data_IF_516597410432
#
_entry.id   IF_516597410432
#
_cell.length_a   1.000
_cell.length_b   1.000
_cell.length_c   1.000
_cell.angle_alpha   90.00
_cell.angle_beta   90.00
_cell.angle_gamma   90.00
#
_symmetry.space_group_name_H-M   'P 1'
#
loop_
_entity.id
_entity.type
_entity.pdbx_description
1 polymer ?
#
# COMPACT_ATOMS: atom_id res chain seq x y z
N UNK A 1 -1.96 -5.48 -11.27
CA UNK A 1 -2.63 -4.67 -12.28
C UNK A 1 -3.80 -6.86 -12.48
N UNK A 2 -5.03 -6.41 -12.66
CA UNK A 2 -5.94 -7.17 -13.57
C UNK A 2 -6.37 -6.58 -14.62
N UNK A 3 -6.01 -7.15 -15.85
CA UNK A 3 -6.37 -7.21 -17.40
C UNK A 3 -7.23 -8.00 -18.08
N UNK A 4 -8.71 -7.53 -17.62
CA UNK A 4 -9.41 -8.38 -18.15
C UNK A 4 -9.36 -9.02 -19.99
N UNK A 5 -10.08 -10.53 -19.99
CA UNK A 5 -9.45 -11.25 -20.95
C UNK A 5 -10.30 -10.28 -22.26
N UNK A 6 -11.24 -9.46 -22.30
CA UNK A 6 -12.01 -8.56 -23.00
C UNK A 6 -12.05 -7.61 -23.14
N UNK A 7 -11.00 -6.76 -22.59
CA UNK A 7 -10.38 -5.50 -22.34
C UNK A 7 -10.36 -5.28 -24.22
N UNK A 8 -10.69 -4.57 -24.92
CA UNK A 8 -10.54 -4.25 -25.82
C UNK A 8 -9.07 -3.09 -25.57
N UNK A 9 -7.79 -3.34 -27.05
CA UNK A 9 -6.29 -2.76 -26.93
C UNK A 9 -6.64 -1.38 -26.81
N UNK A 10 -8.05 -0.49 -27.25
CA UNK A 10 -7.77 0.67 -27.21
C UNK A 10 -8.28 0.86 -25.62
N UNK A 11 -8.51 0.09 -24.29
CA UNK A 11 -8.61 0.73 -23.06
C UNK A 11 -7.66 -0.07 -22.48
N UNK A 12 -6.66 -0.48 -23.03
CA UNK A 12 -5.13 -0.74 -22.28
C UNK A 12 -4.68 0.60 -22.55
N UNK A 13 -3.81 1.15 -21.43
CA UNK A 13 -2.99 2.07 -21.48
C UNK A 13 -1.69 0.91 -21.77
N UNK A 14 -1.06 1.75 -23.05
CA UNK A 14 0.24 1.16 -23.38
C UNK A 14 1.08 1.23 -22.55
N UNK A 15 1.54 0.75 -21.35
CA UNK A 15 1.80 0.78 -20.44
C UNK A 15 3.40 0.40 -20.79
N UNK A 16 4.60 0.70 -20.07
CA UNK A 16 6.21 0.25 -19.90
C UNK A 16 6.26 0.64 -18.32
N UNK A 17 6.03 -0.60 -17.83
CA UNK A 17 6.73 -0.28 -16.11
C UNK A 17 7.83 -0.97 -15.66
N UNK A 18 8.51 -0.83 -14.64
CA UNK A 18 9.00 -1.78 -14.07
C UNK A 18 8.57 -1.57 -12.58
N UNK A 19 8.67 -2.75 -11.82
CA UNK A 19 8.63 -3.15 -10.52
C UNK A 19 9.30 -3.60 -9.87
N UNK A 20 10.36 -2.84 -9.06
CA UNK A 20 11.31 -3.35 -8.37
C UNK A 20 10.85 -4.15 -7.26
N UNK A 21 11.39 -5.36 -6.69
CA UNK A 21 11.38 -6.14 -5.34
C UNK A 21 11.79 -4.94 -4.71
N UNK A 22 10.96 -4.59 -3.50
CA UNK A 22 12.16 -4.47 -2.17
C UNK A 22 11.76 -4.54 -0.85
N UNK A 23 12.43 -6.31 -0.67
CA UNK A 23 12.79 -6.95 0.24
C UNK A 23 11.39 -7.77 0.38
N UNK A 24 10.62 -8.26 -0.76
CA UNK A 24 9.45 -8.98 -0.17
C UNK A 24 9.51 -9.85 -1.61
N UNK A 25 8.98 -11.16 -1.26
CA UNK A 25 8.90 -12.08 -2.14
C UNK A 25 7.72 -11.38 -3.61
N UNK A 26 7.69 -11.44 -4.74
CA UNK A 26 6.93 -11.14 -6.24
C UNK A 26 6.53 -12.38 -6.22
N UNK A 27 5.28 -12.27 -6.53
CA UNK A 27 4.16 -13.68 -7.13
C UNK A 27 3.66 -12.22 -8.63
N UNK A 28 3.55 -13.44 -9.37
CA UNK A 28 2.39 -12.87 -10.58
C UNK A 28 2.11 -13.98 -10.85
N UNK A 29 0.74 -13.93 -11.77
CA UNK A 29 0.10 -15.11 -12.12
C UNK A 29 -0.83 -14.43 -13.21
N UNK A 30 -1.35 -15.20 -14.02
CA UNK A 30 -2.28 -15.35 -15.21
C UNK A 30 -3.11 -16.60 -15.30
N UNK A 31 -4.32 -16.15 -15.32
CA UNK A 31 -5.57 -17.42 -15.74
C UNK A 31 -6.05 -16.64 -17.33
N UNK A 32 -6.38 -17.83 -17.95
CA UNK A 32 -6.98 -17.81 -19.09
C UNK A 32 -8.05 -19.16 -19.54
N UNK A 33 -9.15 -18.31 -19.68
CA UNK A 33 -10.50 -19.84 -19.21
C UNK A 33 -10.48 -20.60 -17.81
N UNK A 34 -9.82 -21.26 -18.38
CA UNK A 34 -9.79 -22.77 -16.56
C UNK A 34 -8.60 -22.60 -16.80
N UNK A 35 -7.29 -22.60 -17.24
CA UNK A 35 -6.01 -22.83 -17.04
C UNK A 35 -5.27 -21.99 -16.27
N UNK A 36 -4.29 -21.72 -16.01
CA UNK A 36 -3.55 -20.51 -15.67
C UNK A 36 -1.78 -21.36 -15.09
N UNK A 37 -1.15 -20.09 -14.60
CA UNK A 37 0.33 -20.20 -13.75
C UNK A 37 0.34 -19.31 -12.83
N UNK A 38 0.87 -19.49 -11.60
CA UNK A 38 1.61 -19.19 -10.72
C UNK A 38 3.17 -18.81 -10.76
N UNK A 39 3.67 -17.82 -10.90
CA UNK A 39 5.54 -17.12 -10.89
C UNK A 39 5.78 -16.95 -9.62
N UNK A 40 6.60 -17.25 -9.08
CA UNK A 40 7.09 -16.79 -7.93
C UNK A 40 8.59 -16.52 -7.78
N UNK A 41 9.14 -14.93 -8.00
CA UNK A 41 10.22 -15.31 -7.88
C UNK A 41 11.08 -15.04 -6.08
N UNK A 42 11.61 -16.50 -5.75
CA UNK A 42 12.43 -16.73 -5.04
C UNK A 42 13.32 -16.00 -4.60
N UNK A 43 14.35 -15.29 -5.41
CA UNK A 43 15.48 -14.59 -5.28
C UNK A 43 14.92 -13.15 -5.93
N UNK A 44 14.51 -12.67 -4.59
CA UNK A 44 13.94 -10.98 -4.96
C UNK A 44 14.72 -10.21 -4.50
N UNK A 45 15.66 -10.23 -3.82
CA UNK A 45 16.27 -9.14 -3.25
C UNK A 45 16.76 -8.31 -4.58
N UNK A 46 17.29 -8.94 -5.56
CA UNK A 46 17.63 -7.68 -7.03
C UNK A 46 16.56 -8.00 -8.01
N UNK A 47 15.48 -8.35 -7.72
CA UNK A 47 14.66 -8.87 -8.62
C UNK A 47 13.41 -7.41 -9.28
N UNK A 48 13.59 -7.64 -10.14
CA UNK A 48 12.51 -6.64 -11.31
C UNK A 48 11.48 -7.32 -11.88
N UNK A 49 10.38 -6.95 -12.32
CA UNK A 49 9.66 -7.14 -13.30
C UNK A 49 8.94 -6.44 -13.80
N UNK A 50 9.20 -6.48 -14.64
CA UNK A 50 8.78 -5.48 -16.49
C UNK A 50 8.26 -5.90 -16.96
N UNK A 51 6.98 -4.81 -17.04
CA UNK A 51 5.72 -5.37 -18.10
C UNK A 51 5.78 -4.60 -19.05
N UNK A 52 5.78 -4.69 -20.28
CA UNK A 52 5.41 -4.21 -21.49
C UNK A 52 4.34 -4.49 -22.05
N UNK A 53 3.45 -3.08 -22.49
CA UNK A 53 2.34 -3.85 -23.53
C UNK A 53 2.58 -2.68 -24.58
N UNK A 54 3.16 -2.90 -25.41
CA UNK A 54 2.78 -1.47 -27.21
C UNK A 54 1.56 -2.09 -27.86
N UNK A 55 1.65 -1.23 -28.85
CA UNK A 55 0.77 -0.76 -29.70
C UNK A 55 0.56 -2.18 -30.57
N UNK A 56 -0.28 -3.03 -30.82
CA UNK A 56 0.15 -3.93 -31.90
C UNK A 56 1.00 -4.95 -31.50
N UNK A 57 1.41 -5.48 -29.97
CA UNK A 57 2.25 -6.08 -29.43
C UNK A 57 1.44 -6.72 -28.77
N UNK A 58 1.91 -8.11 -28.27
CA UNK A 58 0.67 -8.92 -26.90
C UNK A 58 1.62 -8.51 -25.81
N UNK A 59 1.00 -7.89 -24.75
CA UNK A 59 1.33 -7.34 -23.70
C UNK A 59 2.72 -9.22 -23.42
N UNK A 60 3.65 -8.58 -22.76
CA UNK A 60 4.93 -9.04 -22.11
C UNK A 60 5.33 -8.74 -20.56
N UNK A 61 5.76 -10.14 -19.99
CA UNK A 61 6.15 -9.74 -18.48
C UNK A 61 7.41 -10.40 -18.38
N UNK A 62 8.40 -9.89 -17.74
CA UNK A 62 9.74 -10.60 -18.07
C UNK A 62 10.52 -9.88 -16.44
N UNK A 63 11.18 -11.35 -15.66
CA UNK A 63 11.63 -11.32 -15.11
C UNK A 63 13.15 -10.88 -14.99
N UNK A 64 13.71 -9.90 -14.47
CA UNK A 64 15.30 -9.54 -14.21
C UNK A 64 15.72 -9.37 -12.92
N UNK A 65 16.62 -9.56 -13.22
CA UNK A 65 17.85 -9.07 -11.83
C UNK A 65 18.91 -8.06 -11.92
N UNK A 66 18.81 -7.24 -11.12
CA UNK A 66 19.81 -6.19 -11.27
C UNK A 66 21.32 -7.11 -10.82
N UNK A 67 22.53 -6.63 -11.40
CA UNK A 67 23.37 -6.55 -11.03
C UNK A 67 24.30 -5.34 -10.46
N UNK A 68 23.85 -5.30 -9.20
CA UNK A 68 24.20 -3.95 -8.22
C UNK A 68 25.96 -4.18 -8.33
N UNK A 69 26.68 -5.07 -8.69
CA UNK A 69 27.81 -5.54 -8.15
C UNK A 69 28.47 -5.63 -9.01
N UNK A 70 28.45 -5.75 -10.33
CA UNK A 70 28.58 -6.20 -11.97
C UNK A 70 28.87 -7.34 -12.14
N UNK A 71 28.71 -8.38 -11.05
CA UNK A 71 28.67 -9.94 -11.26
C UNK A 71 27.25 -10.61 -10.25
N UNK A 72 26.91 -11.77 -10.72
CA UNK A 72 26.50 -12.70 -10.54
C UNK A 72 26.76 -13.18 -9.07
N UNK A 73 26.36 -12.89 -8.09
CA UNK A 73 26.83 -13.28 -6.75
C UNK A 73 26.29 -14.62 -6.39
N UNK A 74 25.13 -14.95 -6.76
CA UNK A 74 24.22 -16.28 -6.16
C UNK A 74 23.23 -16.62 -7.10
N UNK A 75 22.39 -17.46 -6.64
CA UNK A 75 22.28 -18.54 -7.45
C UNK A 75 20.30 -17.77 -7.37
N UNK A 76 19.83 -17.42 -8.35
CA UNK A 76 18.72 -16.85 -9.01
C UNK A 76 17.71 -17.82 -9.16
N UNK A 77 16.49 -17.79 -8.40
CA UNK A 77 15.84 -18.67 -8.74
C UNK A 77 13.87 -18.51 -9.00
N UNK A 78 13.34 -18.92 -10.01
CA UNK A 78 11.83 -17.95 -10.40
C UNK A 78 11.28 -19.78 -10.34
N UNK A 79 10.19 -19.75 -9.51
CA UNK A 79 9.50 -20.73 -9.73
C UNK A 79 8.28 -20.41 -10.24
N UNK A 80 7.69 -21.50 -11.15
CA UNK A 80 6.65 -21.70 -12.21
C UNK A 80 5.94 -22.96 -12.04
N UNK A 81 4.05 -22.11 -11.73
CA UNK A 81 3.44 -23.99 -11.26
C UNK A 81 2.32 -23.75 -12.10
N UNK A 82 2.32 -24.32 -13.01
CA UNK A 82 1.08 -24.52 -14.19
C UNK A 82 -0.34 -25.11 -12.86
N UNK A 83 -1.71 -24.65 -13.72
CA UNK A 83 -2.77 -25.34 -13.12
C UNK A 83 -4.01 -25.40 -14.82
N UNK A 84 -3.98 -26.63 -14.78
CA UNK A 84 -5.12 -27.50 -15.32
C UNK A 84 -6.39 -26.21 -15.45
N UNK A 85 -7.05 -26.24 -14.20
CA UNK A 85 -8.08 -25.63 -13.67
C UNK A 85 -7.61 -24.72 -12.82
N UNK A 86 -7.95 -23.38 -12.45
CA UNK A 86 -7.93 -22.23 -11.47
C UNK A 86 -8.57 -20.98 -12.06
N UNK A 87 -8.77 -20.35 -10.69
CA UNK A 87 -9.40 -19.68 -10.82
C UNK A 87 -8.66 -18.11 -10.16
N UNK A 88 -8.26 -16.76 -10.13
CA UNK A 88 -7.40 -16.34 -8.92
C UNK A 88 -7.31 -16.62 -7.61
N UNK A 89 -8.41 -16.73 -7.26
CA UNK A 89 -8.69 -17.51 -5.58
C UNK A 89 -7.58 -18.69 -5.68
N UNK A 90 -7.61 -19.32 -6.34
CA UNK A 90 -6.95 -20.74 -6.08
C UNK A 90 -5.29 -20.15 -5.88
N UNK A 91 -5.14 -19.39 -7.21
CA UNK A 91 -3.94 -19.12 -7.45
C UNK A 91 -3.23 -18.38 -6.29
N UNK A 92 -3.90 -17.02 -5.83
CA UNK A 92 -3.85 -16.46 -4.32
C UNK A 92 -3.76 -17.34 -3.31
N UNK A 93 -4.47 -18.77 -3.32
CA UNK A 93 -4.26 -19.91 -1.80
C UNK A 93 -3.06 -20.73 -2.27
N UNK A 94 -2.48 -21.12 -3.42
CA UNK A 94 -1.98 -21.69 -4.27
C UNK A 94 -0.08 -20.50 -3.26
N UNK A 95 -0.24 -19.21 -3.73
CA UNK A 95 0.85 -18.86 -3.12
C UNK A 95 0.62 -18.80 -1.90
N UNK A 96 -0.57 -18.83 -0.96
CA UNK A 96 -0.37 -18.56 0.26
C UNK A 96 0.61 -19.47 1.19
N UNK A 97 -0.39 -20.42 0.01
CA UNK A 97 0.45 -22.24 1.07
C UNK A 97 2.10 -21.91 0.77
N UNK A 98 2.42 -22.23 -0.36
CA UNK A 98 4.03 -21.72 -0.40
C UNK A 98 4.68 -21.01 0.48
N UNK A 99 4.03 -19.66 0.58
CA UNK A 99 4.73 -18.53 1.44
C UNK A 99 4.65 -19.31 3.29
N UNK A 100 3.54 -19.63 3.53
CA UNK A 100 3.67 -20.51 4.70
C UNK A 100 4.42 -21.92 5.19
N UNK A 101 4.88 -22.25 3.63
CA UNK A 101 5.94 -23.48 3.62
C UNK A 101 7.55 -22.92 3.90
N UNK A 102 7.46 -21.57 3.39
CA UNK A 102 9.23 -21.36 3.09
C UNK A 102 9.42 -20.16 3.78
N UNK A 103 8.39 -19.28 3.65
CA UNK A 103 8.80 -18.15 4.42
C UNK A 103 8.06 -17.39 6.08
N UNK A 104 7.31 -18.82 6.68
CA UNK A 104 7.08 -18.45 7.28
C UNK A 104 6.12 -17.63 7.91
N UNK A 105 4.89 -17.37 6.95
CA UNK A 105 3.71 -16.93 7.10
C UNK A 105 3.14 -16.98 8.98
N UNK A 106 3.13 -15.83 9.02
CA UNK A 106 2.41 -16.07 10.47
C UNK A 106 0.97 -14.99 10.19
N UNK A 107 -0.62 -15.50 9.94
CA UNK A 107 -1.88 -14.72 10.40
C UNK A 107 -1.49 -13.66 11.54
N UNK A 108 -3.13 -12.75 10.97
CA UNK A 108 -3.47 -11.92 11.89
C UNK A 108 -3.69 -12.29 13.20
N UNK A 109 -4.46 -13.55 13.23
CA UNK A 109 -5.01 -14.09 14.28
C UNK A 109 -3.34 -15.20 15.11
N UNK A 110 -2.96 -15.04 14.92
CA UNK A 110 -1.38 -15.71 15.08
C UNK A 110 -0.68 -15.05 15.83
N UNK A 111 -0.88 -13.45 15.33
CA UNK A 111 -0.22 -12.46 15.79
C UNK A 111 -0.92 -11.81 16.91
N UNK A 112 -2.34 -11.50 16.74
CA UNK A 112 -3.34 -10.92 18.06
C UNK A 112 -3.11 -12.17 19.07
N UNK A 113 -2.91 -13.39 19.32
CA UNK A 113 -2.34 -14.41 20.39
C UNK A 113 -1.31 -13.45 21.24
N UNK A 114 -0.23 -12.61 21.03
CA UNK A 114 0.94 -12.00 21.24
C UNK A 114 0.71 -10.66 21.88
N UNK A 115 -0.42 -9.93 20.85
CA UNK A 115 -0.75 -8.66 20.95
C UNK A 115 -1.86 -8.59 20.94
N UNK A 116 -2.95 -7.57 22.35
CA UNK A 116 -4.08 -7.00 22.42
C UNK A 116 -4.30 -6.12 21.40
N UNK A 117 -3.23 -4.84 20.69
CA UNK A 117 -3.50 -4.30 19.86
C UNK A 117 -3.87 -4.42 18.70
N UNK A 118 -2.82 -5.64 18.22
CA UNK A 118 -3.57 -6.46 16.93
C UNK A 118 -4.60 -6.96 17.21
N UNK A 119 -4.59 -7.82 18.35
CA UNK A 119 -6.28 -8.48 18.49
C UNK A 119 -7.75 -7.43 18.33
N UNK A 120 -6.99 -5.80 18.39
CA UNK A 120 -7.97 -5.13 18.45
C UNK A 120 -8.50 -4.77 17.05
N UNK A 121 -7.20 -4.88 16.07
CA UNK A 121 -7.40 -4.81 14.46
C UNK A 121 -8.89 -5.60 13.55
N UNK A 122 -8.51 -6.90 14.34
CA UNK A 122 -9.22 -7.85 13.69
C UNK A 122 -11.03 -7.41 13.83
N UNK A 123 -11.24 -7.19 12.50
CA UNK A 123 -12.74 -7.03 12.62
C UNK A 123 -12.85 -5.11 12.84
N UNK A 124 -11.72 -4.29 13.13
CA UNK A 124 -12.31 -2.76 12.62
C UNK A 124 -12.35 -2.38 11.00
N UNK A 125 -12.73 -1.50 11.15
CA UNK A 125 -13.12 -0.42 10.06
C UNK A 125 -11.36 0.14 10.31
N UNK A 126 -11.38 -0.13 8.62
CA UNK A 126 -9.77 1.15 8.43
C UNK A 126 -10.46 2.78 8.00
N UNK A 127 -10.03 3.24 8.51
CA UNK A 127 -10.48 4.50 8.01
C UNK A 127 -9.49 5.69 8.10
N UNK A 128 -9.50 5.98 7.16
CA UNK A 128 -8.57 7.27 6.73
C UNK A 128 -8.88 8.63 6.35
N UNK A 129 -8.13 9.20 7.86
CA UNK A 129 -8.32 10.82 7.26
C UNK A 129 -8.40 11.12 6.54
N UNK A 130 -8.65 12.52 6.05
CA UNK A 130 -8.50 13.75 4.91
C UNK A 130 -6.84 13.94 5.90
N UNK A 131 -5.87 14.07 4.60
CA UNK A 131 -4.57 14.46 5.06
C UNK A 131 -4.22 15.89 6.01
N UNK A 132 -3.43 16.26 6.78
CA UNK A 132 -3.68 17.18 7.94
C UNK A 132 -3.53 18.22 7.43
N UNK A 133 -2.47 18.20 6.26
CA UNK A 133 -1.75 19.06 5.86
C UNK A 133 -1.55 18.76 4.34
N UNK A 134 -2.36 18.91 3.07
CA UNK A 134 -1.75 18.41 1.95
C UNK A 134 -0.93 19.89 1.76
N UNK A 135 0.03 20.05 0.38
CA UNK A 135 1.03 20.91 0.29
C UNK A 135 1.78 20.37 -1.12
N UNK A 136 1.56 21.03 -1.66
CA UNK A 136 1.97 20.54 -3.20
C UNK A 136 2.77 21.69 -3.61
N UNK A 137 4.05 21.82 -3.99
CA UNK A 137 5.12 23.27 -4.53
C UNK A 137 5.11 23.36 -6.15
N UNK A 138 5.07 24.28 -6.41
CA UNK A 138 4.96 24.25 -7.95
C UNK A 138 5.43 23.96 -9.03
N UNK A 139 6.26 23.01 -8.28
CA UNK A 139 7.76 22.35 -9.21
C UNK A 139 7.05 21.05 -9.69
N UNK A 140 6.20 20.50 -8.47
CA UNK A 140 5.21 18.83 -8.48
C UNK A 140 4.55 19.03 -9.96
N UNK A 141 4.77 17.55 -10.15
CA UNK A 141 3.99 17.45 -11.41
C UNK A 141 2.43 17.38 -11.07
N UNK A 142 2.47 16.98 -9.82
CA UNK A 142 0.88 16.71 -8.75
C UNK A 142 0.41 18.48 -8.80
N UNK A 143 0.92 19.23 -8.89
CA UNK A 143 0.76 21.22 -8.70
C UNK A 143 -0.55 21.45 -9.77
N UNK A 144 -2.19 21.63 -8.82
CA UNK A 144 -3.40 21.96 -9.62
C UNK A 144 -3.18 23.27 -10.36
N UNK A 145 -2.60 23.13 -11.34
CA UNK A 145 -2.57 24.97 -11.83
C UNK A 145 -3.73 25.89 -12.40
N UNK A 146 -4.70 24.99 -11.90
CA UNK A 146 -6.27 25.90 -12.90
C UNK A 146 -6.90 26.02 -11.38
N UNK A 147 -6.65 25.49 -10.23
CA UNK A 147 -7.16 25.81 -9.00
C UNK A 147 -5.54 25.96 -8.05
N UNK A 148 -5.06 26.87 -7.94
CA UNK A 148 -4.09 26.82 -7.13
C UNK A 148 -4.09 26.67 -5.58
N UNK A 149 -5.00 27.39 -5.42
CA UNK A 149 -5.62 27.10 -3.45
C UNK A 149 -5.74 26.01 -2.93
N UNK A 150 -6.02 25.07 -4.10
CA UNK A 150 -6.55 23.38 -3.79
C UNK A 150 -4.51 22.69 -3.66
N UNK A 151 -3.82 23.38 -3.45
CA UNK A 151 -2.32 23.34 -2.97
C UNK A 151 -1.97 23.14 -1.96
N UNK A 152 -2.77 23.56 -1.17
CA UNK A 152 -2.52 23.86 0.56
C UNK A 152 -3.63 23.92 1.38
N UNK A 153 -4.33 22.43 1.40
CA UNK A 153 -5.20 22.36 2.10
C UNK A 153 -5.30 21.65 3.49
N UNK A 154 -5.67 22.35 4.81
CA UNK A 154 -5.28 21.99 6.18
C UNK A 154 -6.51 21.41 6.87
N UNK A 155 -6.77 20.59 7.25
CA UNK A 155 -7.44 20.04 8.29
C UNK A 155 -6.74 19.96 9.94
N UNK A 156 -7.09 20.65 10.44
CA UNK A 156 -7.16 20.73 11.69
C UNK A 156 -7.07 19.43 12.49
N UNK A 157 -6.01 19.26 14.02
CA UNK A 157 -6.41 18.22 14.42
C UNK A 157 -7.27 18.28 15.56
N UNK A 158 -7.85 19.38 15.52
CA UNK A 158 -9.19 19.32 16.41
C UNK A 158 -10.34 19.27 15.48
N UNK A 159 -10.11 19.25 13.91
CA UNK A 159 -12.02 19.29 13.52
C UNK A 159 -11.41 17.51 13.26
N UNK A 160 -10.32 16.75 12.96
CA UNK A 160 -10.07 15.22 12.89
C UNK A 160 -10.92 14.90 13.92
N UNK A 161 -10.55 15.05 14.76
CA UNK A 161 -11.02 14.83 16.59
C UNK A 161 -12.35 15.02 16.87
N UNK A 162 -13.11 16.26 16.10
CA UNK A 162 -15.07 16.32 16.43
C UNK A 162 -15.00 15.12 14.97
N UNK A 163 -14.44 15.15 13.82
CA UNK A 163 -15.40 13.97 12.95
C UNK A 163 -15.01 12.42 13.57
N UNK A 164 -13.96 12.25 14.77
CA UNK A 164 -13.92 10.96 15.42
C UNK A 164 -14.95 11.10 16.12
N UNK A 165 -15.58 12.26 17.29
CA UNK A 165 -16.33 11.73 17.88
C UNK A 165 -18.34 11.54 17.35
N UNK A 166 -18.07 12.49 15.88
CA UNK A 166 -19.35 11.99 15.26
C UNK A 166 -19.76 10.45 14.49
N UNK A 167 -18.43 10.44 14.25
CA UNK A 167 -18.55 8.73 13.72
C UNK A 167 -18.74 7.40 14.88
N UNK A 168 -18.27 8.09 16.42
CA UNK A 168 -18.39 7.12 17.71
C UNK A 168 -19.94 7.33 17.62
N UNK A 169 -20.45 8.01 17.80
CA UNK A 169 -22.17 9.02 17.94
C UNK A 169 -23.05 8.00 16.26
N UNK A 170 -22.56 8.06 16.29
CA UNK A 170 -23.15 7.09 14.40
C UNK A 170 -22.97 5.72 14.83
N UNK A 171 -22.23 5.05 15.67
CA UNK A 171 -22.34 3.25 15.73
C UNK A 171 -21.11 3.00 15.40
N UNK A 172 -20.05 3.54 15.06
CA UNK A 172 -18.71 3.22 14.23
C UNK A 172 -18.34 2.99 15.88
N UNK A 173 -17.77 1.27 15.91
CA UNK A 173 -17.64 0.88 17.22
C UNK A 173 -16.16 0.36 17.25
N UNK A 174 -15.50 -0.02 16.33
CA UNK A 174 -14.01 -0.26 16.26
C UNK A 174 -13.76 0.38 15.09
N UNK A 175 -12.20 1.32 15.11
CA UNK A 175 -11.64 1.75 13.86
C UNK A 175 -10.09 1.65 14.40
N UNK A 176 -9.58 1.67 13.31
CA UNK A 176 -8.03 2.12 13.67
C UNK A 176 -7.77 3.18 12.62
N UNK A 177 -8.03 4.72 12.85
CA UNK A 177 -7.81 5.62 12.03
C UNK A 177 -6.45 5.74 11.47
N UNK A 178 -5.76 5.97 10.51
CA UNK A 178 -4.79 6.41 9.36
C UNK A 178 -4.73 7.51 8.75
N UNK A 179 -4.15 8.59 9.59
CA UNK A 179 -3.45 9.62 9.52
C UNK A 179 -2.54 10.46 8.54
N UNK A 180 -2.92 10.64 7.91
CA UNK A 180 -1.63 11.44 6.70
C UNK A 180 -1.71 12.92 6.68
N UNK A 181 -0.49 13.42 6.38
CA UNK A 181 -0.08 14.51 6.28
C UNK A 181 0.10 15.19 7.65
N UNK A 182 0.34 14.51 8.67
CA UNK A 182 0.50 15.07 10.02
C UNK A 182 1.76 15.41 10.74
N UNK A 183 2.47 15.77 9.88
CA UNK A 183 4.21 16.60 9.98
C UNK A 183 3.85 17.85 9.42
N UNK A 184 5.28 18.53 9.48
CA UNK A 184 5.48 19.86 9.50
C UNK A 184 5.48 19.89 8.23
N UNK A 185 5.37 19.80 7.19
CA UNK A 185 5.52 19.75 5.69
C UNK A 185 4.05 19.04 4.99
N UNK A 186 3.48 18.84 5.63
CA UNK A 186 2.24 17.80 5.14
C UNK A 186 2.30 16.46 4.24
N UNK A 187 1.28 16.14 3.73
CA UNK A 187 1.15 14.69 2.97
C UNK A 187 2.53 14.28 1.89
N UNK A 188 3.43 13.26 2.17
CA UNK A 188 4.60 12.80 1.43
C UNK A 188 5.54 13.74 1.00
N UNK A 189 5.37 14.59 2.23
CA UNK A 189 6.40 15.60 2.28
C UNK A 189 7.59 15.22 3.08
N UNK A 190 9.20 15.59 3.10
CA UNK A 190 10.47 15.67 3.96
C UNK A 190 10.65 13.80 4.81
N UNK A 191 9.86 12.44 4.47
CA UNK A 191 9.93 12.08 4.80
C UNK A 191 11.60 11.32 4.84
N UNK A 192 12.15 10.95 5.96
CA UNK A 192 11.35 10.34 7.05
C UNK A 192 11.30 11.91 8.13
N UNK A 193 11.97 12.96 8.07
CA UNK A 193 11.74 14.30 8.58
C UNK A 193 10.68 14.68 9.03
N UNK A 194 9.33 13.82 9.03
CA UNK A 194 8.29 14.71 9.38
C UNK A 194 8.03 15.65 10.37
N UNK A 195 9.01 15.16 11.68
CA UNK A 195 8.40 16.27 12.68
C UNK A 195 8.73 17.53 12.70
N UNK A 196 8.17 18.83 13.51
CA UNK A 196 7.62 18.26 14.50
C UNK A 196 5.76 17.96 13.65
N UNK A 197 4.95 17.81 14.45
CA UNK A 197 3.53 17.76 13.93
C UNK A 197 3.15 19.27 13.55
N UNK A 198 2.56 19.08 12.55
CA UNK A 198 1.92 20.05 11.05
C UNK A 198 1.56 21.71 12.23
N UNK A 199 2.51 22.46 12.71
CA UNK A 199 2.30 23.78 13.53
C UNK A 199 0.93 24.55 13.05
N UNK A 200 0.49 24.40 11.37
CA UNK A 200 -0.58 25.23 11.19
C UNK A 200 -2.49 24.54 11.72
N UNK A 201 -1.68 23.30 11.80
CA UNK A 201 -2.73 22.40 11.98
C UNK A 201 -3.31 22.23 13.64
N UNK A 202 -2.20 22.96 14.37
CA UNK A 202 -2.46 23.40 15.42
C UNK A 202 -1.47 22.54 16.43
N UNK A 203 -0.38 21.98 16.26
CA UNK A 203 0.57 21.56 16.27
C UNK A 203 0.70 20.20 17.12
N UNK A 204 2.00 19.93 17.94
CA UNK A 204 1.77 19.05 19.01
C UNK A 204 0.71 18.46 20.13
N UNK A 205 0.15 19.57 20.70
CA UNK A 205 -1.06 19.74 21.40
C UNK A 205 -1.73 19.50 20.91
N UNK A 206 -2.46 19.73 19.82
CA UNK A 206 -3.73 19.64 19.14
C UNK A 206 -3.40 18.01 18.52
N UNK A 207 -2.41 17.90 18.04
CA UNK A 207 -2.30 16.48 17.64
C UNK A 207 -2.69 15.16 18.97
N UNK A 208 -2.28 15.54 20.11
CA UNK A 208 -2.33 14.97 21.49
C UNK A 208 -3.37 15.24 21.97
N UNK A 209 -4.66 16.02 21.76
CA UNK A 209 -6.06 15.91 21.66
C UNK A 209 -6.77 15.06 20.93
N UNK A 210 -6.13 15.02 19.83
CA UNK A 210 -7.19 14.09 18.31
C UNK A 210 -6.87 12.85 19.07
N UNK A 211 -5.12 12.43 19.31
CA UNK A 211 -4.92 11.01 19.77
C UNK A 211 -5.90 10.71 20.97
N UNK A 212 -5.70 11.20 22.06
CA UNK A 212 -6.89 11.47 23.00
C UNK A 212 -8.39 10.94 23.22
N UNK A 213 -8.85 11.83 22.16
CA UNK A 213 -10.32 11.66 21.76
C UNK A 213 -10.42 10.38 20.99
N UNK A 214 -9.21 9.66 19.59
CA UNK A 214 -9.44 8.27 19.15
C UNK A 214 -9.26 7.45 20.31
N UNK A 215 -8.64 7.39 21.31
CA UNK A 215 -8.33 6.66 22.33
C UNK A 215 -9.58 6.18 23.42
N UNK A 216 -10.05 7.08 23.65
CA UNK A 216 -11.53 7.67 24.49
C UNK A 216 -12.62 7.11 23.64
N UNK A 217 -12.31 6.97 22.56
CA UNK A 217 -13.71 6.28 21.12
C UNK A 217 -13.15 4.77 21.36
N UNK A 218 -12.33 4.04 22.23
CA UNK A 218 -11.72 2.70 21.82
C UNK A 218 -11.08 2.58 20.83
N UNK A 219 -10.43 3.50 19.97
CA UNK A 219 -9.98 3.21 18.03
C UNK A 219 -7.93 3.32 18.75
N UNK A 220 -8.04 2.48 17.62
CA UNK A 220 -6.78 2.66 17.79
C UNK A 220 -6.06 3.65 16.29
N UNK A 221 -4.94 4.21 16.71
CA UNK A 221 -4.36 5.21 15.41
C UNK A 221 -2.99 4.46 15.20
N UNK A 222 -2.94 5.24 13.88
CA UNK A 222 -1.33 4.90 12.99
C UNK A 222 -1.09 6.33 12.48
N UNK A 223 0.22 7.05 12.11
CA UNK A 223 0.44 7.99 11.78
C UNK A 223 1.16 7.17 10.26
N UNK A 224 1.12 8.01 9.20
CA UNK A 224 1.52 7.67 8.29
C UNK A 224 2.76 7.86 8.02
N UNK A 225 4.05 7.29 7.57
CA UNK A 225 5.37 7.50 7.35
C UNK A 225 5.70 6.53 6.19
N UNK A 226 6.92 7.51 5.88
CA UNK A 226 7.61 6.92 4.51
C UNK A 226 9.34 6.80 4.55
N UNK A 227 9.52 5.29 4.37
CA UNK A 227 11.60 5.44 4.87
C UNK A 227 11.91 5.22 3.22
#
# INVERSE_FOLDING_TARGET
MLIPDDCPDELHPFLSTRVCSTECVLPFWGSYRESGFLAIIESYADACLDYHHLPYQPARLSVQWEHSMGTIGYRRTLRVQLFETCDHVRLAKAFRAWTRSVEGLVTLEEKAVRSEKVRQLIGSAVVNTPPVLFHCEPVSSYFNKTDPAKNHEIHSFDEIAAGVEKLRARGLDRAYFHIDGWGKMGYDNLHPDVTPPCPEAGGAEAMRRMLDTMRRCGYLSGLHDQY
#
